data_IF_368715528722
#
_entry.id   IF_368715528722
#
_cell.length_a   1.000
_cell.length_b   1.000
_cell.length_c   1.000
_cell.angle_alpha   90.00
_cell.angle_beta   90.00
_cell.angle_gamma   90.00
#
_symmetry.space_group_name_H-M   'P 1'
#
loop_
_entity.id
_entity.type
_entity.pdbx_description
1 polymer ?
#
# COMPACT_ATOMS: atom_id res chain seq x y z
N UNK A 1 -4.08 -18.02 -7.96
CA UNK A 1 -3.84 -16.70 -8.04
C UNK A 1 -2.71 -16.05 -7.48
N UNK A 2 -1.21 -15.82 -7.55
CA UNK A 2 -0.27 -14.72 -7.45
C UNK A 2 -0.84 -13.44 -7.04
N UNK A 3 -0.90 -12.57 -6.45
CA UNK A 3 -1.10 -11.02 -6.45
C UNK A 3 0.22 -10.47 -6.72
N UNK A 4 0.51 -9.60 -8.24
CA UNK A 4 1.72 -8.80 -8.51
C UNK A 4 1.01 -7.41 -7.86
N UNK A 5 1.71 -5.99 -8.04
CA UNK A 5 1.81 -5.19 -8.11
C UNK A 5 1.15 -4.37 -8.98
N UNK A 6 0.60 -3.53 -9.44
CA UNK A 6 -0.64 -2.74 -10.38
C UNK A 6 1.06 -2.06 -11.19
N UNK A 7 1.77 -1.77 -10.73
CA UNK A 7 2.91 -0.88 -11.50
C UNK A 7 3.87 -0.74 -10.67
N UNK A 8 5.28 -0.66 -10.66
CA UNK A 8 6.40 -0.61 -10.45
C UNK A 8 6.85 1.17 -10.86
N UNK A 9 7.52 2.26 -10.08
CA UNK A 9 7.85 3.12 -10.36
C UNK A 9 7.74 4.29 -9.08
N UNK A 10 7.69 5.47 -9.42
CA UNK A 10 7.28 6.54 -8.70
C UNK A 10 5.95 7.38 -9.30
N UNK A 11 5.18 7.73 -8.17
CA UNK A 11 4.14 8.79 -8.67
C UNK A 11 4.90 10.12 -8.07
N UNK A 12 4.74 11.24 -8.66
CA UNK A 12 5.32 12.20 -9.02
C UNK A 12 3.85 13.02 -8.44
N UNK A 13 3.27 12.91 -9.54
CA UNK A 13 2.18 14.05 -9.90
C UNK A 13 0.74 13.48 -9.94
N UNK A 14 -0.66 14.12 -9.54
CA UNK A 14 -1.61 13.36 -9.86
C UNK A 14 -1.77 13.07 -11.37
N UNK A 15 -1.06 13.68 -12.44
CA UNK A 15 -1.32 13.05 -13.69
C UNK A 15 -0.88 11.60 -13.78
N UNK A 16 0.50 11.21 -12.75
CA UNK A 16 1.12 10.00 -13.03
C UNK A 16 -0.28 9.17 -12.65
N UNK A 17 -1.36 9.60 -11.25
CA UNK A 17 -2.32 8.33 -10.66
C UNK A 17 -3.04 8.21 -12.06
N UNK A 18 -3.88 9.07 -12.37
CA UNK A 18 -4.84 9.21 -13.60
C UNK A 18 -4.58 7.94 -14.89
N UNK A 19 -3.23 8.26 -15.42
CA UNK A 19 -2.78 7.15 -16.05
C UNK A 19 -2.71 5.99 -15.88
N UNK A 20 -2.25 5.49 -14.33
CA UNK A 20 -2.62 4.20 -13.83
C UNK A 20 -3.48 4.17 -13.85
N UNK A 21 -4.55 5.01 -13.50
CA UNK A 21 -6.28 4.79 -13.49
C UNK A 21 -6.58 4.26 -14.43
N UNK A 22 -6.29 4.59 -15.52
CA UNK A 22 -6.92 4.74 -17.20
C UNK A 22 -6.22 3.52 -17.42
N UNK A 23 -4.99 2.91 -17.03
CA UNK A 23 -4.65 2.02 -17.44
C UNK A 23 -5.10 0.24 -16.77
N UNK A 24 -5.87 0.91 -15.69
CA UNK A 24 -6.66 -0.38 -14.70
C UNK A 24 -7.91 -0.45 -15.57
N UNK A 25 -8.50 0.75 -16.10
CA UNK A 25 -9.67 1.16 -16.35
C UNK A 25 -9.60 0.21 -17.41
N UNK A 26 -8.93 0.04 -18.30
CA UNK A 26 -8.74 -0.48 -19.48
C UNK A 26 -8.21 -1.83 -19.62
N UNK A 27 -7.82 -2.26 -18.33
CA UNK A 27 -7.72 -4.11 -17.67
C UNK A 27 -6.03 -4.10 -18.20
N UNK A 28 -5.49 -3.13 -18.40
CA UNK A 28 -3.79 -3.21 -18.71
C UNK A 28 -3.00 -3.04 -17.92
N UNK A 29 -3.46 -2.74 -16.77
CA UNK A 29 -3.37 -3.05 -15.72
C UNK A 29 -3.80 -3.53 -14.30
N UNK A 30 -3.13 -4.67 -13.69
CA UNK A 30 -4.01 -5.42 -12.76
C UNK A 30 -4.34 -4.81 -11.39
N UNK A 31 -5.69 -4.95 -10.71
CA UNK A 31 -5.82 -4.52 -10.04
C UNK A 31 -5.95 -5.32 -8.68
N UNK A 32 -6.19 -4.91 -7.34
CA UNK A 32 -6.19 -6.00 -6.40
C UNK A 32 -7.24 -6.03 -5.67
N UNK A 33 -8.12 -7.31 -5.98
CA UNK A 33 -9.30 -7.79 -5.78
C UNK A 33 -9.17 -8.00 -4.45
N UNK A 34 -8.95 -8.07 -3.73
CA UNK A 34 -8.69 -9.12 -2.39
C UNK A 34 -7.43 -8.81 -1.60
N UNK A 35 -7.43 -8.89 0.40
CA UNK A 35 -6.30 -8.41 1.12
C UNK A 35 -5.17 -9.09 0.65
N UNK A 36 -3.69 -8.66 0.85
CA UNK A 36 -2.90 -9.07 0.79
C UNK A 36 -2.44 -10.03 2.14
N UNK A 37 -2.35 -11.74 1.92
CA UNK A 37 -1.94 -12.14 2.99
C UNK A 37 -0.30 -12.01 3.29
N UNK A 38 0.16 -12.48 4.43
CA UNK A 38 1.08 -12.47 5.39
C UNK A 38 2.48 -12.31 4.37
N UNK A 39 2.55 -13.41 3.49
CA UNK A 39 3.78 -13.72 2.42
C UNK A 39 3.69 -12.93 1.63
N UNK A 40 2.42 -12.20 1.04
CA UNK A 40 1.85 -11.40 0.26
C UNK A 40 3.08 -9.95 0.08
N UNK A 41 2.49 -9.47 1.40
CA UNK A 41 2.64 -8.34 1.55
C UNK A 41 5.22 -8.24 1.86
N UNK A 42 5.39 -9.42 2.13
CA UNK A 42 6.89 -9.47 1.61
C UNK A 42 7.51 -8.95 0.06
N UNK A 43 6.14 -8.29 -0.91
CA UNK A 43 6.63 -7.98 -2.20
C UNK A 43 7.00 -6.45 -2.27
N UNK A 44 6.30 -5.69 -1.12
CA UNK A 44 5.98 -4.26 -0.89
C UNK A 44 7.46 -3.54 -1.01
N UNK A 45 8.11 -3.29 -1.57
CA UNK A 45 9.43 -2.50 -1.36
C UNK A 45 8.98 -0.75 -2.26
N UNK A 46 9.76 -0.14 -2.24
CA UNK A 46 10.56 1.16 -3.17
C UNK A 46 9.89 0.79 -4.35
N UNK A 47 8.56 1.56 -5.16
CA UNK A 47 8.40 2.20 -6.27
C UNK A 47 7.14 0.69 -6.54
N UNK A 48 6.31 0.36 -5.48
CA UNK A 48 5.33 -0.94 -5.40
C UNK A 48 4.36 0.02 -5.52
N UNK A 49 3.47 0.23 -6.50
CA UNK A 49 1.65 0.53 -6.87
C UNK A 49 1.33 0.13 -6.72
N UNK A 50 -0.08 -0.13 -6.00
CA UNK A 50 -0.95 -1.03 -5.71
C UNK A 50 -2.42 0.14 -5.87
N UNK A 51 -3.48 -0.79 -6.33
CA UNK A 51 -4.77 -0.06 -7.12
C UNK A 51 -5.98 -1.27 -6.57
N UNK A 52 -6.60 -0.77 -6.19
CA UNK A 52 -8.04 -1.68 -5.58
C UNK A 52 -9.35 -0.83 -5.86
N UNK A 53 -10.28 -1.25 -6.32
CA UNK A 53 -11.83 -0.90 -6.27
C UNK A 53 -12.23 -1.49 -4.56
N UNK A 54 -12.68 -0.54 -3.67
CA UNK A 54 -13.46 -0.51 -2.81
C UNK A 54 -14.43 -1.95 -2.75
N UNK A 55 -15.57 -1.52 -3.44
CA UNK A 55 -16.70 -2.66 -4.00
C UNK A 55 -15.85 -3.76 -4.44
N UNK A 56 -15.29 -3.80 -5.44
CA UNK A 56 -14.60 -5.16 -5.55
C UNK A 56 -13.73 -6.00 -5.01
N UNK A 57 -12.94 -5.17 -4.43
CA UNK A 57 -11.99 -5.62 -3.39
C UNK A 57 -12.63 -5.83 -2.01
N UNK A 58 -13.43 -5.37 -1.37
CA UNK A 58 -13.80 -5.31 0.07
C UNK A 58 -12.71 -4.44 0.88
N UNK A 59 -11.54 -3.76 0.39
CA UNK A 59 -10.50 -3.00 1.28
C UNK A 59 -10.80 -1.45 1.15
N UNK A 60 -11.48 -1.41 2.38
CA UNK A 60 -11.73 0.36 2.55
C UNK A 60 -10.27 1.28 2.96
N UNK A 61 -9.78 0.09 3.98
CA UNK A 61 -8.28 0.73 4.54
C UNK A 61 -6.83 -0.50 3.94
N UNK A 62 -5.78 0.30 3.30
CA UNK A 62 -4.81 -0.58 2.86
C UNK A 62 -4.20 -0.90 4.41
N UNK A 63 -3.38 -2.11 4.14
CA UNK A 63 -2.96 -2.98 5.42
C UNK A 63 -1.37 -3.55 4.99
N UNK A 64 -0.65 -3.23 5.64
CA UNK A 64 0.87 -3.89 4.86
C UNK A 64 1.59 -4.11 5.75
N UNK A 65 1.37 -4.38 7.27
CA UNK A 65 1.88 -5.18 8.47
C UNK A 65 3.18 -3.70 8.90
N UNK A 66 3.70 -2.80 8.17
CA UNK A 66 4.59 -1.36 8.29
C UNK A 66 4.10 -0.80 9.46
N UNK A 67 4.60 -0.01 9.99
CA UNK A 67 4.24 1.03 11.27
C UNK A 67 4.37 2.44 10.37
N UNK A 68 3.56 3.40 10.24
CA UNK A 68 3.47 4.12 10.00
C UNK A 68 3.17 5.57 10.49
N UNK A 69 3.98 6.42 10.21
CA UNK A 69 3.83 8.22 11.07
C UNK A 69 2.45 8.37 11.05
N UNK A 70 2.19 9.59 11.58
CA UNK A 70 0.82 10.28 11.14
C UNK A 70 0.99 10.74 9.83
N UNK A 71 -0.46 11.27 9.05
CA UNK A 71 -0.40 11.39 7.88
C UNK A 71 0.04 12.86 7.66
N UNK A 72 0.67 12.79 6.58
CA UNK A 72 0.86 14.68 6.04
C UNK A 72 0.74 14.45 4.81
N UNK A 73 -0.42 15.98 4.36
CA UNK A 73 -1.17 16.22 3.30
C UNK A 73 -0.09 17.12 2.27
N UNK A 74 0.07 16.58 0.99
CA UNK A 74 0.75 17.19 0.11
C UNK A 74 0.13 16.86 -1.52
N UNK A 75 -0.36 18.24 -1.88
CA UNK A 75 -1.77 18.45 -3.21
C UNK A 75 -2.46 17.24 -2.49
N UNK A 76 -3.20 16.18 -3.61
CA UNK A 76 -3.10 15.08 -3.72
C UNK A 76 -3.50 14.07 -3.09
N UNK A 77 -2.21 13.97 -2.07
CA UNK A 77 -1.53 12.91 -1.42
C UNK A 77 -1.97 13.21 0.24
N UNK A 78 -1.92 11.63 0.77
CA UNK A 78 -1.80 11.46 2.45
C UNK A 78 -0.07 10.89 1.91
N UNK A 79 0.96 11.51 2.20
CA UNK A 79 1.90 10.99 2.94
C UNK A 79 2.67 10.63 4.46
N UNK A 80 3.17 9.37 3.98
CA UNK A 80 3.70 8.45 5.83
C UNK A 80 5.12 7.89 5.45
N UNK A 81 5.63 8.07 6.73
CA UNK A 81 6.64 7.88 6.44
C UNK A 81 7.10 6.19 7.42
N UNK A 82 8.02 5.35 7.07
CA UNK A 82 7.92 3.88 7.76
C UNK A 82 8.63 4.56 9.55
N UNK A 83 8.36 3.96 10.75
CA UNK A 83 8.79 4.24 11.56
C UNK A 83 9.54 2.96 11.73
N UNK A 84 10.58 2.86 12.52
CA UNK A 84 11.08 1.33 12.83
C UNK A 84 9.97 0.88 14.08
N UNK A 85 10.05 -0.45 13.84
CA UNK A 85 9.28 -1.16 14.79
C UNK A 85 10.12 -0.77 16.35
N UNK A 86 10.11 -0.53 17.46
CA UNK A 86 10.48 -0.35 18.29
C UNK A 86 11.08 -1.66 19.22
N UNK A 87 12.06 -2.35 19.26
CA UNK A 87 12.41 -3.53 19.67
C UNK A 87 11.86 -3.29 21.03
N UNK A 88 10.46 -4.01 21.61
CA UNK A 88 10.30 -4.60 22.86
C UNK A 88 9.35 -3.85 24.01
N UNK A 89 8.19 -3.73 23.67
CA UNK A 89 8.02 -4.02 25.11
C UNK A 89 7.13 -5.14 25.78
N UNK A 90 8.36 -6.16 26.07
CA UNK A 90 7.65 -7.37 27.38
C UNK A 90 8.00 -6.48 28.37
N UNK A 91 7.05 -5.68 28.78
CA UNK A 91 7.16 -5.40 30.26
C UNK A 91 7.09 -7.07 30.82
N UNK A 92 7.91 -7.60 31.57
CA UNK A 92 7.99 -8.48 32.48
C UNK A 92 7.94 -8.10 33.65
N UNK A 93 6.84 -8.07 34.58
CA UNK A 93 6.60 -8.06 35.80
C UNK A 93 7.71 -8.29 36.63
N UNK A 94 8.60 -7.17 37.23
CA UNK A 94 9.25 -8.37 39.11
C UNK A 94 8.12 -8.83 39.69
N UNK A 95 8.51 -10.06 39.97
CA UNK A 95 8.01 -11.35 40.79
C UNK A 95 7.78 -10.25 42.58
#
# INVERSE_FOLDING_TARGET
MLVTETFHGYIESTQDVLLIFEGCRRGLLPRICRRLQERERKMIRSGSIFVFDERESGIKRWTDGRVWSPSRILGNFLIYRELDKKAGEKKSAPM
#
